data_IF_197244338677
#
_entry.id   IF_197244338677
#
_cell.length_a   1.000
_cell.length_b   1.000
_cell.length_c   1.000
_cell.angle_alpha   90.00
_cell.angle_beta   90.00
_cell.angle_gamma   90.00
#
_symmetry.space_group_name_H-M   'P 1'
#
loop_
_entity.id
_entity.type
_entity.pdbx_description
1 polymer ?
#
# COMPACT_ATOMS: atom_id res chain seq x y z
N UNK A 1 -3.98 -9.07 -10.89
CA UNK A 1 -3.98 -8.75 -10.07
C UNK A 1 -5.28 -7.85 -9.61
N UNK A 2 -6.28 -8.88 -8.58
CA UNK A 2 -7.74 -8.19 -8.07
C UNK A 2 -7.28 -7.68 -7.05
N UNK A 3 -8.34 -6.52 -7.03
CA UNK A 3 -8.64 -5.41 -5.94
C UNK A 3 -10.30 -5.28 -5.65
N UNK A 4 -10.42 -5.24 -4.44
CA UNK A 4 -11.43 -5.30 -3.54
C UNK A 4 -12.08 -4.13 -2.87
N UNK A 5 -13.19 -4.35 -2.24
CA UNK A 5 -13.11 -2.99 -1.63
C UNK A 5 -13.44 -3.79 0.37
N UNK A 6 -13.52 -2.75 0.88
CA UNK A 6 -13.82 -3.61 2.37
C UNK A 6 -14.76 -4.57 2.68
N UNK A 7 -15.79 -4.06 2.15
CA UNK A 7 -17.43 -4.89 1.93
C UNK A 7 -17.11 -6.47 1.29
N UNK A 8 -15.94 -6.35 0.42
CA UNK A 8 -15.67 -7.93 -0.54
C UNK A 8 -16.36 -7.54 -2.31
N UNK A 9 -16.96 -6.19 -2.49
CA UNK A 9 -17.22 -5.88 -3.55
C UNK A 9 -16.17 -5.78 -4.29
N UNK A 10 -15.91 -6.96 -5.87
CA UNK A 10 -15.12 -6.76 -6.40
C UNK A 10 -14.59 -5.15 -6.95
N UNK A 11 -13.11 -4.71 -7.33
CA UNK A 11 -13.13 -3.69 -8.14
C UNK A 11 -12.56 -3.77 -9.90
N UNK A 12 -13.37 -3.60 -10.27
CA UNK A 12 -13.23 -4.07 -12.19
C UNK A 12 -12.67 -3.70 -12.60
N UNK A 13 -12.50 -2.33 -12.76
CA UNK A 13 -11.55 -1.40 -13.31
C UNK A 13 -10.02 -1.02 -12.96
N UNK A 14 -8.99 -1.29 -14.11
CA UNK A 14 -7.55 -1.28 -13.73
C UNK A 14 -7.37 -0.23 -12.04
N UNK A 15 -6.83 -1.00 -11.36
CA UNK A 15 -6.31 -0.43 -10.15
C UNK A 15 -5.92 1.73 -10.15
N UNK A 16 -5.31 1.68 -11.33
CA UNK A 16 -4.78 3.24 -11.54
C UNK A 16 -6.08 3.91 -11.88
N UNK A 17 -7.38 3.42 -12.33
CA UNK A 17 -8.32 3.86 -12.81
C UNK A 17 -9.25 3.92 -11.90
N UNK A 18 -9.03 2.88 -10.99
CA UNK A 18 -10.43 2.59 -10.02
C UNK A 18 -9.97 3.78 -8.71
N UNK A 19 -9.01 4.13 -8.46
CA UNK A 19 -8.21 5.31 -7.64
C UNK A 19 -8.50 6.42 -8.45
N UNK A 20 -7.74 7.03 -9.54
CA UNK A 20 -8.48 8.34 -9.90
C UNK A 20 -9.90 8.38 -10.22
N UNK A 21 -10.84 6.96 -10.21
CA UNK A 21 -12.08 7.94 -10.02
C UNK A 21 -12.51 7.93 -8.43
N UNK A 22 -12.03 7.41 -7.60
CA UNK A 22 -11.88 7.44 -6.23
C UNK A 22 -11.95 8.70 -5.64
N UNK A 23 -10.68 9.72 -6.63
CA UNK A 23 -9.89 10.90 -5.80
C UNK A 23 -10.82 11.90 -6.63
N UNK A 24 -11.20 11.51 -7.57
CA UNK A 24 -12.03 12.59 -8.19
C UNK A 24 -13.45 12.55 -7.42
N UNK A 25 -14.43 11.61 -7.20
CA UNK A 25 -15.45 10.98 -6.90
C UNK A 25 -15.67 12.16 -5.05
N UNK A 26 -14.26 11.95 -3.98
CA UNK A 26 -14.33 12.67 -3.13
C UNK A 26 -13.76 14.13 -3.08
N UNK A 27 -13.40 14.35 -4.05
CA UNK A 27 -12.61 16.02 -4.90
C UNK A 27 -14.22 16.72 -5.14
N UNK A 28 -14.77 16.30 -5.66
CA UNK A 28 -16.17 16.75 -6.17
C UNK A 28 -16.81 16.67 -4.67
N UNK A 29 -17.18 15.69 -3.78
CA UNK A 29 -17.47 15.99 -2.69
C UNK A 29 -17.12 16.75 -1.74
N UNK A 30 -16.05 17.85 -1.80
CA UNK A 30 -15.32 18.38 -1.08
C UNK A 30 -14.45 18.25 -0.20
N UNK A 31 -14.18 17.19 -0.10
CA UNK A 31 -12.97 16.06 0.69
C UNK A 31 -11.36 16.41 0.23
N UNK A 32 -10.75 16.72 1.29
CA UNK A 32 -9.31 16.71 1.15
C UNK A 32 -8.93 15.15 1.64
N UNK A 33 -8.16 14.47 0.48
CA UNK A 33 -7.53 13.20 0.75
C UNK A 33 -6.46 13.29 1.40
N UNK A 34 -5.61 12.16 2.17
CA UNK A 34 -4.14 11.55 2.02
C UNK A 34 -4.27 9.98 2.17
N UNK A 35 -3.52 9.48 1.04
CA UNK A 35 -3.61 8.09 0.97
C UNK A 35 -2.12 7.61 1.62
N UNK A 36 -2.78 6.14 2.37
CA UNK A 36 -1.42 5.44 2.77
C UNK A 36 -1.26 3.90 2.29
N UNK A 37 -0.26 3.72 1.95
CA UNK A 37 -0.25 2.23 1.38
C UNK A 37 0.58 1.27 2.37
N UNK A 38 -0.36 -0.05 2.49
CA UNK A 38 0.34 -0.72 3.44
C UNK A 38 0.26 -2.49 3.06
N UNK A 39 1.51 -3.29 3.75
CA UNK A 39 1.36 -4.42 3.29
C UNK A 39 1.52 -5.26 5.05
N UNK A 40 0.86 -6.36 4.81
CA UNK A 40 0.91 -7.04 5.86
C UNK A 40 0.86 -8.62 5.48
N UNK A 41 1.42 -9.30 5.71
CA UNK A 41 1.56 -11.00 5.95
C UNK A 41 1.40 -12.07 6.83
N UNK A 42 0.53 -13.16 6.77
CA UNK A 42 0.50 -14.42 7.31
C UNK A 42 0.63 -15.64 6.75
N UNK A 43 1.71 -16.48 7.67
CA UNK A 43 1.53 -17.99 7.42
C UNK A 43 0.21 -18.43 7.85
N UNK A 44 -0.05 -19.21 6.55
CA UNK A 44 -1.79 -19.94 7.36
C UNK A 44 -0.97 -21.30 6.78
N UNK A 45 -0.60 -22.16 7.42
CA UNK A 45 -0.38 -23.48 7.21
C UNK A 45 0.71 -23.77 6.10
N UNK A 46 0.42 -24.35 5.08
CA UNK A 46 1.66 -24.51 3.89
C UNK A 46 1.73 -22.76 3.03
N UNK A 47 0.42 -22.32 3.38
CA UNK A 47 0.49 -20.74 2.27
C UNK A 47 1.02 -19.72 2.86
N UNK A 48 1.65 -18.65 2.81
CA UNK A 48 1.84 -17.21 2.88
C UNK A 48 1.32 -16.23 2.10
N UNK A 49 0.12 -15.59 3.11
CA UNK A 49 -0.40 -14.53 1.91
C UNK A 49 -0.63 -13.57 2.80
N UNK A 50 -0.54 -12.68 1.60
CA UNK A 50 -0.19 -11.04 1.93
C UNK A 50 -1.15 -10.29 1.66
N UNK A 51 -1.35 -9.44 2.13
CA UNK A 51 -2.46 -8.20 1.73
C UNK A 51 -1.99 -6.85 1.96
N UNK A 52 -2.41 -6.39 0.88
CA UNK A 52 -1.89 -4.84 0.30
C UNK A 52 -2.87 -4.15 0.34
N UNK A 53 -3.13 -3.00 1.13
CA UNK A 53 -4.22 -1.88 1.45
C UNK A 53 -3.88 -0.43 0.93
N UNK A 54 -4.45 0.07 0.09
CA UNK A 54 -4.74 1.22 -0.18
C UNK A 54 -6.06 2.42 0.51
N UNK A 55 -5.53 2.95 1.55
CA UNK A 55 -5.69 3.61 2.37
C UNK A 55 -6.25 4.97 2.65
N UNK A 56 -7.59 5.05 2.00
CA UNK A 56 -8.32 6.94 1.40
C UNK A 56 -8.31 7.28 2.56
N UNK A 57 -8.28 8.39 3.60
CA UNK A 57 -8.60 9.00 4.56
C UNK A 57 -9.25 10.45 4.17
N UNK A 58 -10.58 10.50 4.79
CA UNK A 58 -10.76 12.34 4.25
C UNK A 58 -10.39 12.75 5.74
N UNK A 59 -9.85 14.21 5.48
CA UNK A 59 -9.78 14.91 6.58
C UNK A 59 -10.85 15.57 7.50
N UNK A 60 -11.10 15.03 8.75
CA UNK A 60 -12.16 15.06 9.55
C UNK A 60 -13.04 14.22 9.02
N UNK A 61 -12.91 13.31 8.33
CA UNK A 61 -14.40 12.14 8.04
C UNK A 61 -13.90 10.72 7.60
N UNK A 62 -13.49 10.51 8.60
CA UNK A 62 -12.87 8.82 8.26
C UNK A 62 -12.28 7.99 7.26
N UNK A 63 -12.51 7.11 6.28
CA UNK A 63 -12.27 6.62 5.08
C UNK A 63 -12.46 5.49 5.02
N UNK A 64 -11.87 4.74 3.78
CA UNK A 64 -12.16 3.34 2.99
C UNK A 64 -11.12 2.85 2.37
N UNK A 65 -10.71 1.51 2.25
CA UNK A 65 -9.69 1.15 1.18
C UNK A 65 -10.16 0.25 0.73
N UNK A 66 -8.58 0.07 -0.67
CA UNK A 66 -9.14 -0.98 -1.67
C UNK A 66 -8.01 -1.98 -1.01
N UNK A 67 -8.57 -3.10 -1.30
CA UNK A 67 -7.46 -4.56 -0.75
C UNK A 67 -7.45 -5.46 -1.72
N UNK A 68 -5.68 -5.87 -1.86
CA UNK A 68 -5.82 -6.90 -2.66
C UNK A 68 -4.86 -8.02 -1.67
N UNK A 69 -5.46 -9.11 -2.28
CA UNK A 69 -4.86 -10.45 -1.31
C UNK A 69 -4.19 -11.56 -2.55
N UNK A 70 -3.22 -11.89 -1.58
CA UNK A 70 -1.92 -12.60 -2.53
C UNK A 70 -1.62 -13.92 -1.85
N UNK A 71 -1.79 -14.81 -2.07
CA UNK A 71 -1.42 -16.28 -1.52
C UNK A 71 0.02 -16.85 -2.18
N UNK A 72 0.85 -17.69 -1.35
CA UNK A 72 1.79 -18.58 -2.25
C UNK A 72 2.45 -19.37 -1.34
N UNK A 73 2.50 -20.36 -1.84
CA UNK A 73 3.46 -21.38 -1.28
C UNK A 73 4.80 -21.50 -1.08
N UNK A 74 4.99 -20.16 -1.62
CA UNK A 74 6.55 -20.16 -1.63
C UNK A 74 7.20 -20.20 0.10
N UNK A 75 8.10 -20.53 0.62
CA UNK A 75 8.78 -20.45 2.10
C UNK A 75 9.50 -19.48 2.29
N UNK A 76 9.20 -18.15 3.11
CA UNK A 76 9.93 -17.27 3.31
C UNK A 76 10.51 -17.01 4.78
N UNK A 77 11.99 -16.88 4.82
CA UNK A 77 12.40 -16.46 6.19
C UNK A 77 11.58 -15.29 6.91
N UNK A 78 11.26 -15.10 7.77
CA UNK A 78 11.03 -13.92 8.50
C UNK A 78 11.57 -12.16 7.64
N UNK A 79 12.50 -12.33 7.24
CA UNK A 79 12.97 -11.34 6.83
C UNK A 79 13.07 -11.33 5.03
N UNK A 80 12.87 -12.20 4.66
CA UNK A 80 12.57 -12.50 3.48
C UNK A 80 10.89 -11.50 3.19
N UNK A 81 10.18 -12.21 4.34
CA UNK A 81 8.66 -11.95 3.90
C UNK A 81 8.64 -10.18 4.05
N UNK A 82 9.13 -9.86 5.42
CA UNK A 82 9.06 -8.69 5.52
C UNK A 82 9.93 -7.43 3.76
N UNK A 83 10.85 -8.04 3.60
CA UNK A 83 11.25 -7.66 2.03
C UNK A 83 9.97 -7.54 1.20
N UNK A 84 9.16 -9.20 1.13
CA UNK A 84 8.35 -8.84 0.30
C UNK A 84 7.25 -8.17 0.49
N UNK A 85 7.15 -7.63 1.71
CA UNK A 85 5.67 -7.04 2.06
C UNK A 85 6.44 -5.58 1.73
N UNK A 86 7.57 -4.98 1.92
CA UNK A 86 7.92 -3.73 1.35
C UNK A 86 8.08 -3.33 -0.05
N UNK A 87 8.45 -4.33 -0.51
CA UNK A 87 8.40 -4.04 -2.01
C UNK A 87 7.00 -4.23 -2.65
N UNK A 88 6.21 -4.78 -1.83
CA UNK A 88 4.84 -4.94 -2.64
C UNK A 88 4.06 -3.46 -2.34
N UNK A 89 4.23 -2.62 -1.23
CA UNK A 89 3.78 -1.88 -1.04
C UNK A 89 4.27 -0.85 -2.28
N UNK A 90 5.84 -0.68 -2.30
CA UNK A 90 6.60 0.17 -3.31
C UNK A 90 5.98 0.59 -4.10
N UNK A 91 5.73 -0.98 -4.76
CA UNK A 91 5.19 -1.17 -6.33
C UNK A 91 4.13 -0.49 -6.89
N UNK A 92 2.92 -0.77 -5.79
CA UNK A 92 1.76 0.21 -5.73
C UNK A 92 2.00 1.12 -5.62
N UNK A 93 2.37 1.96 -4.71
CA UNK A 93 2.76 3.42 -4.39
C UNK A 93 3.76 4.02 -5.76
N UNK A 94 4.71 3.46 -6.56
CA UNK A 94 5.45 3.72 -7.38
C UNK A 94 4.52 3.56 -8.70
N UNK A 95 3.22 3.07 -9.45
CA UNK A 95 2.30 2.82 -9.91
C UNK A 95 1.71 3.92 -10.18
N UNK A 96 1.25 4.42 -8.86
CA UNK A 96 0.30 5.61 -8.25
C UNK A 96 1.09 6.85 -8.43
N UNK A 97 2.05 7.01 -7.55
CA UNK A 97 2.74 8.56 -7.47
C UNK A 97 2.22 9.43 -8.56
N UNK A 98 2.50 9.05 -10.11
CA UNK A 98 2.47 10.57 -10.43
C UNK A 98 0.70 10.48 -10.46
N UNK A 99 -0.16 10.05 -10.82
CA UNK A 99 -1.49 10.35 -10.02
C UNK A 99 -1.89 11.21 -8.75
N UNK A 100 -1.30 10.59 -7.64
CA UNK A 100 -1.31 11.41 -6.41
C UNK A 100 -0.38 13.10 -6.56
N UNK A 101 0.46 13.28 -7.08
CA UNK A 101 0.98 14.28 -7.53
C UNK A 101 0.06 15.54 -8.73
N UNK A 102 -0.56 14.77 -9.75
CA UNK A 102 -1.49 15.53 -10.33
C UNK A 102 -2.75 16.02 -10.12
N UNK A 103 -3.41 15.26 -8.96
CA UNK A 103 -4.49 15.70 -7.81
C UNK A 103 -4.10 16.00 -6.92
N UNK A 104 -2.69 16.63 -6.15
CA UNK A 104 -2.35 17.03 -5.22
C UNK A 104 -2.73 16.24 -3.84
N UNK A 105 -2.79 14.83 -4.40
CA UNK A 105 -3.32 14.48 -2.93
C UNK A 105 -1.77 13.61 -1.89
N UNK A 106 -1.92 14.12 -0.85
CA UNK A 106 -0.51 13.25 -0.05
C UNK A 106 -0.59 12.09 0.14
N UNK A 107 0.26 11.45 -0.08
CA UNK A 107 1.00 9.69 0.13
C UNK A 107 1.81 9.26 0.87
N UNK A 108 0.98 8.79 1.82
CA UNK A 108 2.54 8.11 2.38
C UNK A 108 2.78 6.38 2.35
N UNK A 109 4.24 6.05 2.09
CA UNK A 109 4.48 4.58 2.30
C UNK A 109 4.35 4.19 3.36
N UNK A 110 3.37 3.18 4.02
CA UNK A 110 4.17 2.91 5.21
C UNK A 110 4.10 1.15 5.37
N UNK A 111 5.94 1.02 5.65
CA UNK A 111 6.93 0.09 5.37
C UNK A 111 8.29 0.22 6.27
N UNK A 112 8.28 -0.92 6.81
CA UNK A 112 9.31 -0.59 7.58
C UNK A 112 10.91 -1.13 6.50
N UNK A 113 11.16 0.02 5.89
CA UNK A 113 12.78 -0.28 5.11
C UNK A 113 13.53 0.07 5.91
N UNK A 114 13.83 0.77 7.04
CA UNK A 114 15.36 0.72 7.71
C UNK A 114 15.33 -0.30 8.70
N UNK A 115 14.98 -1.43 8.69
CA UNK A 115 15.16 -2.62 9.63
C UNK A 115 15.72 -4.35 8.69
N UNK A 116 15.77 -3.75 7.44
CA UNK A 116 15.68 -4.78 6.48
C UNK A 116 16.99 -4.61 5.35
N UNK A 117 18.07 -4.98 5.81
CA UNK A 117 19.89 -4.52 5.20
C UNK A 117 19.15 -5.45 3.20
N UNK A 118 19.18 -6.06 3.20
CA UNK A 118 18.24 -6.88 1.86
C UNK A 118 17.55 -5.57 0.94
N UNK A 119 16.97 -4.88 1.56
CA UNK A 119 16.62 -3.96 1.35
C UNK A 119 17.32 -2.65 0.60
N UNK A 120 18.25 -2.52 1.04
CA UNK A 120 19.48 -1.39 0.60
C UNK A 120 20.41 -1.79 -0.59
N UNK A 121 20.17 -3.21 -0.90
CA UNK A 121 21.04 -4.24 -2.19
C UNK A 121 20.59 -3.95 -2.95
N UNK A 122 18.68 -4.06 -2.76
CA UNK A 122 17.89 -4.03 -4.19
C UNK A 122 17.59 -2.61 -5.02
N UNK A 123 18.50 -2.84 -5.93
CA UNK A 123 18.46 -1.76 -7.14
C UNK A 123 17.36 -1.04 -7.41
N UNK A 124 16.12 -2.10 -8.13
CA UNK A 124 14.85 -1.75 -7.92
C UNK A 124 14.21 -0.98 -7.21
N UNK A 125 14.13 -1.51 -6.33
CA UNK A 125 13.35 -0.94 -4.85
C UNK A 125 13.99 0.63 -4.70
N UNK A 126 15.10 0.72 -4.42
CA UNK A 126 15.89 1.57 -4.29
C UNK A 126 15.58 2.92 -5.50
N UNK A 127 15.40 2.45 -6.64
CA UNK A 127 15.44 3.68 -7.56
C UNK A 127 13.55 3.94 -6.93
N UNK A 128 12.87 2.67 -7.01
CA UNK A 128 11.62 3.18 -6.71
C UNK A 128 10.95 4.11 -5.69
N UNK A 129 11.90 3.82 -4.84
CA UNK A 129 11.81 4.95 -3.40
C UNK A 129 12.72 5.95 -3.56
N UNK A 130 13.40 6.35 -4.78
CA UNK A 130 13.87 7.46 -4.37
C UNK A 130 13.32 7.94 -5.66
N UNK A 131 12.53 7.66 -5.86
CA UNK A 131 11.29 8.52 -6.94
C UNK A 131 10.56 8.93 -6.44
N UNK A 132 9.92 8.11 -5.94
CA UNK A 132 8.58 8.08 -4.93
C UNK A 132 8.74 9.19 -3.51
N UNK A 133 10.23 9.53 -2.81
CA UNK A 133 10.91 10.46 -1.97
C UNK A 133 10.60 11.91 -3.35
N UNK A 134 11.60 11.61 -4.10
CA UNK A 134 11.80 12.64 -5.11
C UNK A 134 10.33 13.42 -5.67
N UNK A 135 9.05 13.03 -5.81
CA UNK A 135 7.90 13.36 -6.05
C UNK A 135 7.34 13.92 -4.23
N UNK A 136 8.13 14.31 -3.09
CA UNK A 136 7.43 14.68 -2.55
C UNK A 136 6.90 14.15 -1.42
N UNK A 137 6.80 12.40 -1.69
CA UNK A 137 5.84 11.74 -0.49
C UNK A 137 6.66 11.09 0.41
N UNK A 138 6.00 10.58 1.28
CA UNK A 138 6.82 10.08 2.74
C UNK A 138 6.85 8.68 3.05
N UNK A 139 8.08 8.04 3.32
CA UNK A 139 7.58 6.91 4.22
C UNK A 139 7.78 6.80 5.88
N UNK A 140 6.51 5.76 6.28
CA UNK A 140 6.47 5.76 7.72
C UNK A 140 6.78 4.59 8.15
N UNK A 141 7.52 3.98 9.00
CA UNK A 141 8.13 2.85 9.82
C UNK A 141 6.95 2.45 11.27
N UNK A 142 7.02 2.04 11.80
CA UNK A 142 6.10 1.43 13.09
C UNK A 142 6.56 2.34 14.43
N UNK A 143 5.96 3.12 14.92
CA UNK A 143 4.34 2.49 15.35
C UNK A 143 3.42 3.42 14.22
N UNK A 144 4.21 4.17 13.48
CA UNK A 144 3.44 5.02 12.19
C UNK A 144 2.56 4.60 11.39
N UNK A 145 3.25 3.48 10.91
CA UNK A 145 2.83 2.88 9.58
C UNK A 145 1.53 2.22 9.94
N UNK A 146 0.60 2.66 10.34
CA UNK A 146 -0.92 2.06 10.40
C UNK A 146 -1.36 1.12 9.16
N UNK A 147 -1.50 1.67 8.73
CA UNK A 147 -1.72 1.02 6.66
C UNK A 147 -1.09 -0.70 6.89
N UNK A 148 0.01 -0.65 7.53
CA UNK A 148 0.70 -1.98 7.63
C UNK A 148 0.52 -2.88 8.76
N UNK A 149 0.38 -1.98 9.75
CA UNK A 149 0.33 -2.81 11.61
C UNK A 149 -0.81 -2.61 11.61
N UNK A 150 -2.31 -2.21 11.13
CA UNK A 150 -3.13 -2.09 11.57
C UNK A 150 -4.20 -2.22 10.51
N UNK A 151 -4.32 -1.96 9.51
CA UNK A 151 -5.58 -1.89 8.27
C UNK A 151 -4.94 -3.25 8.18
N UNK A 152 -3.70 -3.41 6.77
CA UNK A 152 -3.34 -5.27 6.46
C UNK A 152 -3.53 -6.11 7.49
N UNK A 153 -2.82 -5.84 8.74
CA UNK A 153 -2.78 -7.18 9.28
C UNK A 153 -4.33 -7.61 9.40
N UNK A 154 -4.99 -6.66 9.99
CA UNK A 154 -6.61 -6.87 9.80
C UNK A 154 -7.09 -7.69 9.03
N UNK A 155 -6.89 -7.35 7.83
CA UNK A 155 -7.17 -8.40 6.64
C UNK A 155 -6.74 -9.90 6.52
N UNK A 156 -5.27 -9.70 6.57
CA UNK A 156 -4.88 -11.34 6.53
C UNK A 156 -4.85 -11.94 8.00
N UNK A 157 -5.32 -11.14 8.80
CA UNK A 157 -6.06 -11.81 10.18
C UNK A 157 -7.58 -12.17 10.33
#
# INVERSE_FOLDING_TARGET
>A
MLWRKFNGDPIELPIKNAVETAIQKETDAGYKLKVCIGTDSQVKGIETEFATVIVFLREGRGGFMFIHNEKTKLVYSIKERMLVEVAKSIEIAYELCDLFTLYDVDMEVHADINTNPHFKSNEALREAMGYILGMGFAFKAKPEAFASSSCANKVVN
#
